data_IF_244387821872
#
_entry.id   IF_244387821872
#
_cell.length_a   1.000
_cell.length_b   1.000
_cell.length_c   1.000
_cell.angle_alpha   90.00
_cell.angle_beta   90.00
_cell.angle_gamma   90.00
#
_symmetry.space_group_name_H-M   'P 1'
#
loop_
_entity.id
_entity.type
_entity.pdbx_description
1 polymer ?
#
# COMPACT_ATOMS: atom_id res chain seq x y z
N UNK A 1 -7.67 30.21 8.65
CA UNK A 1 -6.26 30.19 8.80
C UNK A 1 -5.82 29.40 7.90
N UNK A 2 -6.57 28.34 8.33
CA UNK A 2 -6.52 26.75 7.40
C UNK A 2 -6.59 26.70 5.86
N UNK A 3 -8.00 27.48 5.27
CA UNK A 3 -8.23 28.04 3.96
C UNK A 3 -7.34 29.16 3.29
N UNK A 4 -6.51 29.94 4.05
CA UNK A 4 -5.73 30.68 3.48
C UNK A 4 -4.26 29.83 3.19
N UNK A 5 -3.73 28.98 4.25
CA UNK A 5 -2.78 28.34 3.92
C UNK A 5 -2.72 27.13 2.76
N UNK A 6 -3.81 26.33 2.89
CA UNK A 6 -4.30 25.72 1.66
C UNK A 6 -4.54 26.34 0.04
N UNK A 7 -4.31 27.35 0.39
CA UNK A 7 -4.45 27.75 -0.65
C UNK A 7 -3.33 28.49 -1.28
N UNK A 8 -2.32 28.45 -0.48
CA UNK A 8 -0.99 29.03 -0.52
C UNK A 8 -0.40 28.17 -0.84
N UNK A 9 -0.50 26.68 -0.14
CA UNK A 9 0.68 25.23 -0.83
C UNK A 9 -0.06 25.01 -2.16
N UNK A 10 -1.56 25.13 -2.83
CA UNK A 10 -2.05 24.91 -4.01
C UNK A 10 -1.42 25.88 -4.91
N UNK A 11 -1.10 27.22 -4.92
CA UNK A 11 -0.75 28.22 -5.39
C UNK A 11 0.68 27.63 -5.58
N UNK A 12 1.37 27.34 -4.67
CA UNK A 12 3.08 27.01 -4.40
C UNK A 12 3.25 25.66 -5.47
N UNK A 13 2.29 24.30 -5.49
CA UNK A 13 2.62 23.52 -6.74
C UNK A 13 1.97 23.64 -8.27
N UNK A 14 0.93 24.55 -8.09
CA UNK A 14 0.25 24.94 -9.51
C UNK A 14 1.79 26.20 -9.97
N UNK A 15 2.83 26.57 -9.18
CA UNK A 15 3.55 27.45 -10.18
C UNK A 15 4.79 26.72 -10.21
N UNK A 16 5.11 25.50 -9.53
CA UNK A 16 6.21 25.14 -9.29
C UNK A 16 6.14 23.46 -10.67
N UNK A 17 5.53 23.14 -10.12
CA UNK A 17 4.92 21.91 -10.99
C UNK A 17 3.86 21.91 -11.94
N UNK A 18 3.69 23.01 -12.78
CA UNK A 18 2.65 23.38 -13.65
C UNK A 18 1.65 22.37 -14.44
N UNK A 19 2.48 21.34 -15.34
CA UNK A 19 2.26 20.53 -15.66
C UNK A 19 1.87 19.26 -14.90
N UNK A 20 2.55 19.02 -13.72
CA UNK A 20 2.39 17.80 -13.33
C UNK A 20 0.87 18.14 -12.07
N UNK A 21 1.19 18.95 -11.19
CA UNK A 21 0.19 19.53 -10.41
C UNK A 21 -1.29 19.67 -10.55
N UNK A 22 -2.16 18.61 -10.38
CA UNK A 22 -3.41 18.03 -10.65
C UNK A 22 -4.02 19.13 -9.75
N UNK A 23 -4.24 18.23 -8.24
CA UNK A 23 -4.99 19.23 -7.27
C UNK A 23 -4.36 18.85 -6.12
N UNK A 24 -5.40 19.38 -5.26
CA UNK A 24 -4.67 18.88 -3.68
C UNK A 24 -6.39 19.08 -2.82
N UNK A 25 -6.63 18.06 -2.29
CA UNK A 25 -8.24 17.91 -1.85
C UNK A 25 -7.88 17.57 0.23
N UNK A 26 -8.61 18.40 0.99
CA UNK A 26 -8.49 17.74 2.37
C UNK A 26 -10.05 17.08 2.07
N UNK A 27 -10.08 15.81 2.92
CA UNK A 27 -11.14 14.91 3.15
C UNK A 27 -11.68 14.68 4.52
N UNK A 28 -12.85 14.39 5.21
CA UNK A 28 -12.75 14.42 6.61
C UNK A 28 -12.94 12.99 6.77
N UNK A 29 -12.32 11.89 6.98
CA UNK A 29 -12.56 10.63 7.68
C UNK A 29 -11.63 10.49 9.18
N UNK A 30 -12.65 10.23 10.10
CA UNK A 30 -12.39 10.34 11.57
C UNK A 30 -11.15 11.25 12.16
N UNK A 31 -10.63 12.29 10.49
CA UNK A 31 -10.03 13.03 11.21
C UNK A 31 -9.59 13.74 9.88
N UNK A 32 -8.63 14.73 9.29
CA UNK A 32 -8.28 15.28 8.24
C UNK A 32 -7.34 14.27 7.52
N UNK A 33 -7.54 13.83 6.17
CA UNK A 33 -6.60 12.98 5.01
C UNK A 33 -6.35 14.57 4.47
N UNK A 34 -5.67 14.48 4.00
CA UNK A 34 -4.80 15.30 2.98
C UNK A 34 -4.06 14.82 1.40
N UNK A 35 -4.85 14.92 0.31
CA UNK A 35 -4.46 13.98 -1.15
C UNK A 35 -4.25 15.18 -1.95
N UNK A 36 -2.92 14.85 -2.49
CA UNK A 36 -2.34 15.38 -3.45
C UNK A 36 -2.11 14.37 -4.24
N UNK A 37 -2.14 15.57 -5.58
CA UNK A 37 -2.62 14.30 -7.05
C UNK A 37 -1.86 14.86 -8.22
N UNK A 38 -0.76 14.05 -8.81
CA UNK A 38 0.23 14.50 -9.76
C UNK A 38 0.27 13.91 -10.59
N UNK A 39 0.41 14.03 -11.98
CA UNK A 39 0.61 13.25 -13.33
C UNK A 39 1.45 13.38 -14.01
N UNK A 40 1.91 12.27 -14.61
CA UNK A 40 3.52 12.52 -15.43
C UNK A 40 3.09 11.92 -17.19
N UNK A 41 2.89 12.59 -18.02
CA UNK A 41 3.47 11.54 -19.24
C UNK A 41 4.17 10.27 -19.43
N UNK A 42 5.64 10.46 -18.74
CA UNK A 42 6.70 9.41 -18.81
C UNK A 42 7.46 8.95 -17.72
N UNK A 43 7.43 7.77 -17.41
CA UNK A 43 8.08 7.08 -16.14
C UNK A 43 9.44 7.83 -16.10
N UNK A 44 10.64 8.21 -17.33
CA UNK A 44 11.59 9.19 -16.75
C UNK A 44 11.28 10.35 -15.90
N UNK A 45 9.99 10.84 -16.56
CA UNK A 45 9.97 12.35 -15.51
C UNK A 45 9.18 12.01 -14.40
N UNK A 46 8.77 11.21 -14.06
CA UNK A 46 8.09 10.95 -12.54
C UNK A 46 9.06 10.25 -11.65
N UNK A 47 10.06 9.74 -12.28
CA UNK A 47 11.28 8.96 -11.53
C UNK A 47 12.64 10.37 -11.44
N UNK A 48 12.34 10.99 -12.02
CA UNK A 48 13.34 12.34 -11.38
C UNK A 48 13.05 13.48 -10.46
N UNK A 49 11.48 13.18 -10.09
CA UNK A 49 10.38 13.82 -9.84
C UNK A 49 9.83 13.94 -8.62
N UNK A 50 9.14 12.85 -8.41
CA UNK A 50 8.70 12.46 -7.61
C UNK A 50 9.50 12.83 -6.08
N UNK A 51 10.36 12.39 -6.09
CA UNK A 51 11.12 12.86 -4.72
C UNK A 51 11.34 14.60 -3.66
N UNK A 52 11.33 15.15 -4.89
CA UNK A 52 11.38 16.54 -4.89
C UNK A 52 10.56 16.89 -4.44
N UNK A 53 9.08 16.61 -5.50
CA UNK A 53 7.36 16.43 -4.68
C UNK A 53 7.13 16.11 -3.45
N UNK A 54 7.74 14.88 -2.77
CA UNK A 54 7.89 14.67 -1.73
C UNK A 54 8.34 15.61 -0.38
N UNK A 55 9.31 15.69 -0.67
CA UNK A 55 10.04 16.53 -0.25
C UNK A 55 9.62 17.72 -0.08
N UNK A 56 9.10 18.42 -0.89
CA UNK A 56 8.08 19.95 -0.86
C UNK A 56 6.94 19.67 -0.04
N UNK A 57 6.29 18.33 -0.28
CA UNK A 57 4.94 18.34 0.61
C UNK A 57 5.33 17.97 2.47
N UNK A 58 6.72 17.71 2.38
CA UNK A 58 6.82 17.21 3.41
C UNK A 58 7.43 18.86 4.44
N UNK A 59 8.45 19.41 3.95
CA UNK A 59 8.75 20.51 4.40
C UNK A 59 7.70 21.77 4.42
N UNK A 60 6.99 22.00 3.47
CA UNK A 60 6.09 23.07 3.35
C UNK A 60 4.41 22.64 3.59
N UNK A 61 4.03 21.41 4.11
CA UNK A 61 2.87 21.00 4.34
C UNK A 61 2.78 20.60 5.52
N UNK A 62 3.19 18.94 5.92
CA UNK A 62 3.05 18.09 6.59
C UNK A 62 3.93 18.85 7.49
N UNK A 63 4.56 19.95 7.75
CA UNK A 63 5.29 20.63 8.86
C UNK A 63 4.84 21.16 9.78
N UNK A 64 3.43 21.94 8.83
CA UNK A 64 2.72 23.26 9.88
C UNK A 64 1.91 22.10 9.63
N UNK A 65 1.55 21.01 10.22
CA UNK A 65 0.17 19.99 10.69
C UNK A 65 0.57 20.06 12.19
N UNK A 66 -0.45 20.60 13.31
CA UNK A 66 -0.42 20.38 14.62
C UNK A 66 -1.44 19.29 15.41
N UNK A 67 -2.25 18.42 14.41
CA UNK A 67 -2.77 17.53 14.71
C UNK A 67 -1.87 15.79 14.22
N UNK A 68 -1.52 14.98 15.42
CA UNK A 68 -0.83 14.06 15.10
C UNK A 68 -1.39 12.96 13.83
N UNK A 69 -2.76 12.92 14.03
CA UNK A 69 -4.28 11.77 13.13
C UNK A 69 -3.77 12.84 11.59
N UNK A 70 -3.44 14.27 11.23
CA UNK A 70 -3.54 14.65 9.39
C UNK A 70 -1.84 14.44 9.16
N UNK A 71 -1.16 14.55 10.32
CA UNK A 71 0.14 14.79 9.80
C UNK A 71 0.84 13.40 9.20
N UNK A 72 -0.15 11.93 9.88
CA UNK A 72 -0.02 10.58 9.73
C UNK A 72 -0.66 10.22 8.36
N UNK A 73 -1.79 11.12 7.74
CA UNK A 73 -2.83 10.87 7.16
C UNK A 73 -2.44 11.88 5.98
N UNK A 74 -1.62 12.01 4.87
CA UNK A 74 -1.15 12.42 3.58
C UNK A 74 -1.05 11.16 2.94
N UNK A 75 -1.60 11.12 1.48
CA UNK A 75 -1.33 10.51 0.39
C UNK A 75 -1.26 11.15 -0.84
N UNK A 76 -0.39 10.94 -1.31
CA UNK A 76 0.11 10.83 -2.42
C UNK A 76 -0.20 10.21 -3.56
N UNK A 77 -0.78 10.49 -4.76
CA UNK A 77 -1.23 9.59 -5.97
C UNK A 77 0.04 10.55 -6.89
N UNK A 78 0.63 9.56 -7.71
CA UNK A 78 1.16 9.47 -9.00
C UNK A 78 0.74 8.95 -10.16
N UNK A 79 0.10 9.66 -10.96
CA UNK A 79 -0.39 9.18 -11.48
C UNK A 79 0.51 9.46 -12.96
N UNK A 80 0.54 8.06 -14.21
CA UNK A 80 1.50 7.93 -15.11
C UNK A 80 0.62 7.32 -16.37
N UNK A 81 0.89 8.23 -17.33
CA UNK A 81 0.05 8.17 -18.61
C UNK A 81 0.94 6.60 -19.02
N UNK A 82 1.94 6.12 -19.06
CA UNK A 82 3.28 5.31 -19.17
C UNK A 82 3.23 3.87 -18.43
N UNK A 83 3.48 2.86 -18.72
CA UNK A 83 3.71 2.06 -17.50
C UNK A 83 5.19 2.47 -16.92
N UNK A 84 4.98 2.19 -15.57
CA UNK A 84 5.81 2.40 -14.77
C UNK A 84 6.51 1.14 -13.98
N UNK A 85 8.07 0.84 -14.10
CA UNK A 85 8.19 0.12 -14.20
C UNK A 85 8.73 -0.55 -12.46
N UNK A 86 8.37 -2.01 -12.42
CA UNK A 86 8.21 -2.57 -10.75
C UNK A 86 9.22 -1.58 -9.99
N UNK A 87 10.57 -1.70 -10.45
CA UNK A 87 11.31 -1.09 -9.75
C UNK A 87 11.34 0.60 -9.23
N UNK A 88 10.82 0.88 -9.80
CA UNK A 88 10.72 2.49 -9.82
C UNK A 88 9.20 2.89 -8.55
N UNK A 89 7.90 1.73 -9.29
CA UNK A 89 7.03 1.75 -8.18
C UNK A 89 7.35 1.05 -6.91
N UNK A 90 8.00 0.14 -6.78
CA UNK A 90 8.64 -0.34 -5.31
C UNK A 90 9.49 0.61 -4.72
N UNK A 91 10.42 1.55 -5.46
CA UNK A 91 11.36 2.33 -4.79
C UNK A 91 10.49 3.94 -4.56
N UNK A 92 9.63 3.70 -5.12
CA UNK A 92 8.63 4.91 -4.38
C UNK A 92 7.03 4.59 -3.57
N UNK A 93 6.97 3.25 -3.71
CA UNK A 93 5.81 2.91 -2.92
C UNK A 93 6.69 2.61 -1.07
N UNK A 94 7.09 2.08 -1.15
CA UNK A 94 7.81 1.86 -0.07
C UNK A 94 8.60 3.10 0.60
N UNK A 95 9.07 4.12 -0.31
CA UNK A 95 9.19 5.40 0.48
C UNK A 95 8.70 5.78 1.51
N UNK A 96 8.75 5.66 2.98
CA UNK A 96 7.92 5.86 3.88
C UNK A 96 7.80 7.37 4.54
N UNK A 97 8.81 8.05 3.64
CA UNK A 97 9.05 9.29 4.13
C UNK A 97 7.79 10.20 3.54
N UNK A 98 7.37 11.16 5.12
CA UNK A 98 6.26 12.03 4.82
C UNK A 98 4.83 11.60 4.49
N UNK A 99 4.74 10.79 3.92
CA UNK A 99 3.28 10.54 3.29
C UNK A 99 3.29 8.67 2.49
N UNK A 100 1.90 8.54 2.59
CA UNK A 100 1.53 7.46 1.44
C UNK A 100 1.91 8.27 0.13
N UNK A 101 2.55 7.21 -0.16
CA UNK A 101 2.33 7.41 -2.18
C UNK A 101 2.06 6.02 -2.92
N UNK A 102 1.44 6.49 -3.84
CA UNK A 102 0.38 5.59 -4.44
C UNK A 102 0.63 5.94 -5.99
N UNK A 103 0.93 4.61 -6.72
CA UNK A 103 1.27 4.85 -8.62
C UNK A 103 0.30 4.22 -9.44
N UNK A 104 -0.29 5.08 -10.45
CA UNK A 104 -1.61 4.56 -10.99
C UNK A 104 -0.93 4.58 -12.33
N UNK A 105 -0.26 3.48 -13.05
CA UNK A 105 0.44 3.32 -14.32
C UNK A 105 -0.61 3.48 -15.55
N UNK A 106 -0.19 3.30 -16.35
CA UNK A 106 -0.84 3.42 -17.91
C UNK A 106 -2.35 4.10 -17.64
N UNK A 107 -2.11 5.02 -16.87
CA UNK A 107 -3.69 5.71 -16.68
C UNK A 107 -3.74 6.47 -17.59
N UNK A 108 -4.93 6.57 -18.49
CA UNK A 108 -4.93 7.11 -19.64
C UNK A 108 -6.55 8.07 -19.87
N UNK A 109 -7.06 8.01 -18.52
CA UNK A 109 -7.91 8.68 -18.02
C UNK A 109 -8.17 10.10 -17.85
N UNK A 110 -9.17 10.46 -18.58
CA UNK A 110 -8.84 12.23 -18.28
C UNK A 110 -9.27 12.69 -17.06
N UNK A 111 -8.31 13.54 -16.69
CA UNK A 111 -8.09 13.48 -15.01
C UNK A 111 -9.46 14.74 -14.77
N UNK A 112 -10.19 14.43 -13.87
CA UNK A 112 -11.72 15.02 -13.48
C UNK A 112 -11.84 15.06 -12.22
N UNK A 113 -12.27 15.71 -11.85
CA UNK A 113 -12.43 15.81 -9.95
C UNK A 113 -13.54 14.05 -9.89
N UNK A 114 -13.67 13.69 -10.61
CA UNK A 114 -15.02 12.73 -10.92
C UNK A 114 -13.80 11.37 -10.60
N UNK A 115 -13.08 11.16 -11.42
CA UNK A 115 -11.75 10.31 -11.47
C UNK A 115 -10.96 10.38 -10.36
N UNK A 116 -10.08 11.56 -9.95
CA UNK A 116 -9.89 11.80 -8.12
C UNK A 116 -10.57 11.40 -7.12
N UNK A 117 -11.90 11.35 -7.20
CA UNK A 117 -13.22 10.84 -6.26
C UNK A 117 -12.77 9.61 -5.98
N UNK A 118 -12.73 8.41 -7.63
CA UNK A 118 -13.21 7.32 -7.43
C UNK A 118 -11.85 6.70 -7.18
N UNK A 119 -10.65 7.52 -7.36
CA UNK A 119 -9.20 6.84 -6.59
C UNK A 119 -9.28 6.83 -5.23
N UNK A 120 -9.56 8.18 -4.27
CA UNK A 120 -9.50 8.19 -3.21
C UNK A 120 -10.84 7.14 -2.57
N UNK A 121 -11.81 6.96 -3.39
CA UNK A 121 -12.53 6.06 -2.77
C UNK A 121 -11.78 4.58 -2.74
N UNK A 122 -11.30 4.31 -4.10
CA UNK A 122 -10.71 2.81 -3.91
C UNK A 122 -9.27 2.95 -3.07
N UNK A 123 -8.53 3.65 -2.75
CA UNK A 123 -7.47 3.47 -1.96
C UNK A 123 -6.88 4.15 -0.44
N UNK A 124 -8.56 4.98 -0.07
CA UNK A 124 -8.38 5.90 1.29
C UNK A 124 -9.57 5.37 2.00
N UNK A 125 -10.56 5.40 1.07
CA UNK A 125 -12.33 5.32 2.13
C UNK A 125 -12.71 3.81 2.27
N UNK A 126 -12.09 2.73 1.00
CA UNK A 126 -12.40 1.39 0.89
C UNK A 126 -13.78 1.21 0.87
N UNK A 127 -14.74 2.17 0.11
CA UNK A 127 -16.35 2.07 0.00
C UNK A 127 -16.98 1.40 -0.33
N UNK A 128 -15.83 0.07 -1.34
CA UNK A 128 -16.13 -0.83 -1.74
C UNK A 128 -16.23 -2.25 -1.02
N UNK A 129 -15.53 -2.15 0.31
CA UNK A 129 -15.83 -3.54 0.92
C UNK A 129 -17.06 -3.33 1.95
N UNK A 130 -17.79 -4.25 0.97
CA UNK A 130 -19.06 -4.47 1.54
C UNK A 130 -18.82 -6.19 2.22
N UNK A 131 -18.72 -5.35 3.71
CA UNK A 131 -18.38 -6.57 4.93
C UNK A 131 -20.31 -6.96 4.49
N UNK A 132 -20.32 -7.88 4.01
CA UNK A 132 -21.84 -8.91 4.44
C UNK A 132 -21.58 -10.18 5.26
N UNK A 133 -21.42 -9.61 6.59
CA UNK A 133 -21.44 -11.11 7.38
C UNK A 133 -21.62 -12.68 7.06
N UNK A 134 -22.80 -12.72 5.77
CA UNK A 134 -23.37 -13.37 5.46
C UNK A 134 -22.63 -14.35 4.63
N UNK A 135 -22.11 -13.34 3.31
CA UNK A 135 -21.09 -14.15 2.19
C UNK A 135 -19.62 -14.87 3.01
N UNK A 136 -19.58 -13.98 4.39
CA UNK A 136 -18.22 -14.20 5.01
C UNK A 136 -18.22 -15.75 5.50
N UNK A 137 -19.72 -16.10 5.85
CA UNK A 137 -19.76 -17.44 6.55
C UNK A 137 -19.44 -18.36 5.47
N UNK A 138 -20.21 -18.06 3.93
CA UNK A 138 -19.80 -18.78 2.81
C UNK A 138 -18.46 -19.00 2.40
N UNK A 139 -17.79 -18.15 2.85
CA UNK A 139 -16.63 -17.85 2.39
C UNK A 139 -15.91 -18.16 3.73
N UNK A 140 -16.06 -19.13 4.92
CA UNK A 140 -15.69 -20.22 5.81
C UNK A 140 -15.41 -20.79 4.70
N UNK A 141 -13.98 -20.76 4.00
CA UNK A 141 -13.14 -22.18 3.95
C UNK A 141 -14.10 -22.98 3.41
N UNK A 142 -14.33 -23.84 2.90
CA UNK A 142 -13.73 -25.26 2.06
C UNK A 142 -12.18 -24.58 1.62
N UNK A 143 -11.20 -24.69 3.12
CA UNK A 143 -10.19 -25.11 2.94
C UNK A 143 -10.88 -26.45 3.15
N UNK A 144 -10.70 -26.88 1.78
CA UNK A 144 -10.09 -28.68 1.39
C UNK A 144 -8.64 -27.91 2.32
N UNK A 145 -8.63 -28.56 3.43
CA UNK A 145 -7.05 -28.58 4.26
C UNK A 145 -6.99 -30.10 3.91
N UNK A 146 -6.92 -30.18 2.76
CA UNK A 146 -6.11 -31.29 2.25
C UNK A 146 -4.35 -30.77 2.67
N UNK A 147 -4.31 -29.85 3.49
CA UNK A 147 -3.40 -29.96 4.21
C UNK A 147 -3.61 -31.36 5.00
N UNK A 148 -2.44 -32.55 4.67
CA UNK A 148 -2.75 -33.81 5.38
C UNK A 148 -2.56 -33.52 6.95
N UNK A 149 -3.54 -33.80 7.61
CA UNK A 149 -4.23 -34.02 9.18
C UNK A 149 -2.65 -34.36 9.74
N UNK A 150 -1.74 -35.26 8.66
CA UNK A 150 -0.08 -35.45 9.72
C UNK A 150 0.56 -34.56 10.01
N UNK A 151 0.86 -33.24 8.99
CA UNK A 151 1.44 -32.52 8.85
C UNK A 151 1.27 -31.52 10.08
N UNK A 152 0.27 -30.65 10.40
CA UNK A 152 -0.20 -29.97 10.84
C UNK A 152 -0.30 -30.22 12.56
N UNK A 153 -0.98 -32.13 12.84
CA UNK A 153 -0.53 -32.65 13.73
C UNK A 153 1.04 -32.48 14.29
N UNK A 154 2.06 -32.90 13.61
CA UNK A 154 3.80 -32.88 14.02
C UNK A 154 3.84 -31.49 14.10
N UNK A 155 3.38 -29.86 13.56
CA UNK A 155 3.47 -28.97 14.00
C UNK A 155 2.88 -28.37 15.16
N UNK A 156 1.80 -28.38 15.86
CA UNK A 156 1.02 -27.94 16.25
C UNK A 156 1.73 -27.68 18.06
N UNK A 157 2.54 -28.97 18.33
CA UNK A 157 3.36 -29.45 19.36
C UNK A 157 4.58 -28.29 19.42
N UNK A 158 5.21 -27.24 18.67
CA UNK A 158 6.51 -26.81 18.27
C UNK A 158 6.45 -25.56 18.97
N UNK A 159 6.54 -25.76 20.53
CA UNK A 159 7.05 -24.97 21.31
C UNK A 159 8.66 -24.77 21.05
N UNK A 160 9.16 -23.54 19.79
CA UNK A 160 10.61 -23.70 19.11
C UNK A 160 11.03 -22.77 20.43
N UNK A 161 11.70 -23.92 21.07
CA UNK A 161 13.27 -23.30 22.37
C UNK A 161 14.47 -22.71 22.03
N UNK A 162 14.47 -21.16 22.58
CA UNK A 162 15.76 -21.39 21.39
C UNK A 162 17.11 -21.85 22.39
N UNK A 163 18.17 -22.40 21.61
CA UNK A 163 19.48 -22.97 22.12
C UNK A 163 19.66 -24.24 21.13
N UNK A 164 20.82 -24.89 20.93
CA UNK A 164 21.85 -25.44 20.49
C UNK A 164 21.03 -27.08 20.08
N UNK A 165 20.27 -27.38 21.01
CA UNK A 165 19.81 -28.83 21.23
C UNK A 165 18.12 -28.63 20.46
N UNK A 166 17.95 -27.49 20.25
CA UNK A 166 16.30 -27.53 19.13
C UNK A 166 17.17 -27.72 17.99
N UNK A 167 18.25 -27.69 17.68
CA UNK A 167 18.28 -27.73 15.97
C UNK A 167 18.32 -29.28 15.76
N UNK A 168 19.03 -29.92 16.36
CA UNK A 168 19.25 -31.24 16.34
C UNK A 168 17.15 -31.49 15.94
N UNK A 169 16.55 -31.15 17.22
CA UNK A 169 14.96 -31.36 17.02
C UNK A 169 13.99 -31.17 16.18
N UNK A 170 14.81 -30.13 15.36
CA UNK A 170 13.80 -29.28 14.55
C UNK A 170 14.55 -30.32 12.89
N UNK A 171 15.52 -30.83 12.85
CA UNK A 171 16.31 -30.96 11.70
C UNK A 171 15.38 -32.60 11.74
N UNK A 172 15.45 -33.22 12.62
CA UNK A 172 14.82 -34.41 12.81
C UNK A 172 13.30 -34.24 12.34
N UNK A 173 12.61 -33.31 12.71
CA UNK A 173 11.25 -33.42 12.01
C UNK A 173 11.02 -32.86 10.73
N UNK A 174 11.77 -31.42 10.42
CA UNK A 174 12.06 -31.24 8.71
C UNK A 174 11.78 -32.84 7.83
N UNK A 175 13.04 -33.70 8.65
CA UNK A 175 13.25 -35.07 7.82
C UNK A 175 12.04 -36.00 7.55
N UNK A 176 11.31 -36.19 9.05
CA UNK A 176 10.11 -36.84 8.87
C UNK A 176 9.20 -36.13 8.00
N UNK A 177 8.88 -34.64 8.07
CA UNK A 177 7.62 -34.25 7.14
C UNK A 177 8.28 -35.08 5.77
N UNK A 178 9.82 -34.51 5.13
CA UNK A 178 10.26 -35.16 3.92
C UNK A 178 9.77 -36.14 3.32
N UNK A 179 9.67 -37.18 4.23
CA UNK A 179 9.16 -38.33 4.09
C UNK A 179 8.16 -38.43 3.74
N UNK A 180 7.31 -38.35 4.67
CA UNK A 180 5.62 -38.32 4.64
C UNK A 180 5.21 -37.55 3.21
N UNK A 181 5.69 -36.66 2.83
CA UNK A 181 5.45 -36.08 1.32
C UNK A 181 6.12 -36.81 0.38
N UNK A 182 6.94 -37.41 0.67
CA UNK A 182 7.45 -38.70 -0.60
C UNK A 182 6.64 -39.77 -0.56
N UNK A 183 5.93 -40.00 0.69
CA UNK A 183 5.17 -41.79 0.09
C UNK A 183 3.73 -41.73 0.02
N UNK A 184 3.24 -40.23 0.17
CA UNK A 184 2.22 -39.58 -0.93
C UNK A 184 2.28 -39.06 -2.21
N UNK A 185 3.34 -38.98 -2.66
CA UNK A 185 4.11 -39.20 -3.99
C UNK A 185 3.89 -40.44 -5.09
N UNK A 186 4.63 -41.78 -4.19
CA UNK A 186 4.36 -43.03 -4.49
C UNK A 186 2.78 -43.80 -3.94
N UNK A 187 1.46 -43.39 -4.09
CA UNK A 187 0.50 -43.95 -3.93
C UNK A 187 -0.47 -42.72 -5.05
N UNK A 188 0.16 -42.47 -6.10
CA UNK A 188 -0.86 -41.30 -6.87
C UNK A 188 -0.46 -42.39 -8.12
#
# INVERSE_FOLDING_TARGET
MLSSHNHDITQFFRDRYPNEFVTFKLIEYKGNVSVFVFYFEEEKHLGKTWNNVSGNVAGLYQAELTEDFDVWNIYMFYLCKSEVSLALKYKIENDRFSSRKIILDNYDEEISDIGVNDIINEHITNVDIIYDPEETKKITLSLDTGTDSAIWDLIKDMALKPGKQSITESEQILSQIAQNIKNEDQQS
#
